data_IF_890523306504
#
_entry.id   IF_890523306504
#
_cell.length_a   1.000
_cell.length_b   1.000
_cell.length_c   1.000
_cell.angle_alpha   90.00
_cell.angle_beta   90.00
_cell.angle_gamma   90.00
#
_symmetry.space_group_name_H-M   'P 1'
#
loop_
_entity.id
_entity.type
_entity.pdbx_description
1 polymer ?
#
# COMPACT_ATOMS: atom_id res chain seq x y z
N UNK A 1 -7.56 8.21 3.48
CA UNK A 1 -7.08 8.62 4.97
C UNK A 1 -8.31 7.92 6.21
N UNK A 2 -9.60 8.25 6.14
CA UNK A 2 -10.47 7.04 6.71
C UNK A 2 -10.31 5.39 6.67
N UNK A 3 -10.19 4.79 5.40
CA UNK A 3 -9.42 3.82 5.33
C UNK A 3 -8.85 2.92 5.57
N UNK A 4 -7.52 3.59 5.75
CA UNK A 4 -6.55 3.31 6.41
C UNK A 4 -6.68 3.48 8.04
N UNK A 5 -7.32 4.20 9.08
CA UNK A 5 -7.35 4.67 10.09
C UNK A 5 -8.28 3.32 10.40
N UNK A 6 -9.48 3.04 10.08
CA UNK A 6 -10.31 2.21 10.27
C UNK A 6 -9.66 0.61 10.32
N UNK A 7 -8.82 0.35 8.93
CA UNK A 7 -8.12 -0.74 9.17
C UNK A 7 -7.24 -1.11 10.20
N UNK A 8 -6.24 0.22 10.44
CA UNK A 8 -5.08 -0.26 11.44
C UNK A 8 -6.43 -0.30 12.95
N UNK A 9 -7.22 0.52 12.97
CA UNK A 9 -8.00 0.37 14.27
C UNK A 9 -9.06 -1.12 14.51
N UNK A 10 -9.51 -1.41 13.46
CA UNK A 10 -9.51 -2.61 13.30
C UNK A 10 -8.96 -4.46 13.49
N UNK A 11 -7.70 -3.90 13.49
CA UNK A 11 -6.44 -4.76 13.10
C UNK A 11 -5.76 -4.95 14.74
N UNK A 12 -5.81 -3.64 15.49
CA UNK A 12 -5.40 -3.09 16.90
C UNK A 12 -6.56 -3.79 18.08
N UNK A 13 -7.76 -2.97 17.99
CA UNK A 13 -8.90 -3.24 18.65
C UNK A 13 -10.07 -4.25 18.16
N UNK A 14 -9.82 -4.71 16.87
CA UNK A 14 -11.05 -5.91 16.74
C UNK A 14 -10.47 -6.92 16.34
N UNK A 15 -9.08 -7.11 16.50
CA UNK A 15 -8.27 -8.03 16.31
C UNK A 15 -8.92 -8.55 14.98
N UNK A 16 -9.33 -8.32 14.25
CA UNK A 16 -9.43 -8.83 12.63
C UNK A 16 -7.89 -8.44 12.03
N UNK A 17 -7.81 -9.85 11.75
CA UNK A 17 -6.93 -10.34 11.05
C UNK A 17 -6.75 -9.62 9.37
N UNK A 18 -6.53 -8.63 8.90
CA UNK A 18 -6.40 -8.17 7.64
C UNK A 18 -6.14 -9.16 6.73
N UNK A 19 -6.81 -9.91 6.28
CA UNK A 19 -6.68 -11.75 5.33
C UNK A 19 -5.38 -11.22 4.39
N UNK A 20 -5.57 -9.83 3.80
CA UNK A 20 -4.37 -9.73 3.21
C UNK A 20 -3.87 -8.24 3.13
N UNK A 21 -2.64 -8.12 4.17
CA UNK A 21 -2.09 -6.87 4.52
C UNK A 21 -1.49 -6.11 3.34
N UNK A 22 -1.24 -6.63 2.42
CA UNK A 22 -1.26 -5.71 0.61
C UNK A 22 -2.66 -4.66 0.38
N UNK A 23 -3.63 -5.21 0.83
CA UNK A 23 -4.62 -3.98 0.79
C UNK A 23 -4.30 -2.70 1.23
N UNK A 24 -4.26 -2.70 2.63
CA UNK A 24 -3.17 -1.00 3.39
C UNK A 24 -2.01 -0.74 2.56
N UNK A 25 -1.73 -1.26 1.86
CA UNK A 25 -0.04 -0.91 0.98
C UNK A 25 -0.27 -0.70 -0.16
N UNK A 26 -1.71 -1.02 -0.57
CA UNK A 26 -2.68 -0.53 -1.79
C UNK A 26 -3.56 1.14 -1.85
N UNK A 27 -3.91 0.76 -0.64
CA UNK A 27 -4.77 2.18 0.01
C UNK A 27 -3.58 3.48 -0.02
N UNK A 28 -2.83 2.92 0.46
CA UNK A 28 -1.35 4.13 0.75
C UNK A 28 -0.90 4.43 -0.04
N UNK A 29 -0.50 3.94 -1.31
CA UNK A 29 -0.29 3.69 -2.78
C UNK A 29 -1.16 4.77 -3.67
N UNK A 30 -2.46 4.41 -3.64
CA UNK A 30 -3.80 5.09 -4.07
C UNK A 30 -3.84 6.49 -3.47
N UNK A 31 -3.66 6.81 -1.95
CA UNK A 31 -4.00 8.05 -1.58
C UNK A 31 -2.88 9.14 -1.68
N UNK A 32 -1.60 8.35 -2.48
CA UNK A 32 -0.42 8.85 -2.31
C UNK A 32 -0.30 9.86 -3.69
N UNK A 33 -0.79 8.75 -4.67
CA UNK A 33 -1.35 9.17 -6.25
C UNK A 33 -2.24 10.12 -6.46
N UNK A 34 -3.32 9.74 -5.67
CA UNK A 34 -4.64 11.29 -5.39
C UNK A 34 -4.13 12.50 -4.95
N UNK A 35 -3.16 12.32 -4.11
CA UNK A 35 -2.27 13.83 -3.79
C UNK A 35 -1.48 14.32 -4.50
N UNK A 36 -1.04 13.56 -5.23
CA UNK A 36 0.30 13.98 -6.20
C UNK A 36 0.14 15.59 -6.67
N UNK A 37 -1.19 15.96 -7.03
CA UNK A 37 -0.90 17.42 -7.09
C UNK A 37 -0.70 18.11 -6.42
N UNK A 38 -0.66 17.70 -5.09
CA UNK A 38 -0.94 18.95 -3.83
C UNK A 38 0.37 18.70 -3.17
N UNK A 39 1.55 18.02 -4.09
CA UNK A 39 3.21 17.79 -3.34
C UNK A 39 3.32 19.05 -4.16
N UNK A 40 4.55 19.50 -3.38
CA UNK A 40 5.85 20.88 -4.07
C UNK A 40 6.31 19.89 -5.06
N UNK A 41 6.51 20.85 -5.96
CA UNK A 41 7.41 20.30 -7.45
C UNK A 41 8.98 19.92 -6.64
N UNK A 42 9.53 20.56 -5.61
CA UNK A 42 10.70 19.77 -5.10
C UNK A 42 10.94 18.32 -4.41
N UNK A 43 9.32 17.95 -4.27
CA UNK A 43 9.41 16.43 -3.29
C UNK A 43 8.54 15.63 -4.45
N UNK A 44 8.35 16.10 -5.73
CA UNK A 44 7.79 15.48 -6.65
C UNK A 44 8.62 14.21 -7.02
N UNK A 45 9.89 14.20 -7.58
CA UNK A 45 10.69 13.10 -7.78
C UNK A 45 11.03 12.24 -6.75
N UNK A 46 10.85 12.42 -5.65
CA UNK A 46 10.96 12.09 -4.41
C UNK A 46 9.45 10.62 -4.37
N UNK A 47 8.82 11.54 -4.37
CA UNK A 47 7.21 11.01 -4.34
C UNK A 47 7.18 9.79 -5.44
N UNK A 48 7.55 10.34 -6.63
CA UNK A 48 7.71 8.84 -7.45
C UNK A 48 8.68 7.82 -7.42
N UNK A 49 10.04 8.18 -7.11
CA UNK A 49 10.96 7.01 -6.41
C UNK A 49 9.88 6.30 -5.58
N UNK A 50 9.46 6.74 -4.57
CA UNK A 50 8.54 5.78 -3.66
C UNK A 50 7.57 5.44 -4.29
N UNK A 51 6.74 5.91 -4.77
CA UNK A 51 5.91 4.72 -5.62
C UNK A 51 6.50 3.40 -6.20
N UNK A 52 7.40 4.13 -7.20
CA UNK A 52 8.10 3.00 -8.10
C UNK A 52 8.63 1.88 -7.02
N UNK A 53 9.20 1.90 -6.29
CA UNK A 53 9.56 0.70 -5.46
C UNK A 53 8.58 0.14 -4.53
N UNK A 54 7.81 0.82 -4.26
CA UNK A 54 6.88 0.08 -3.46
C UNK A 54 5.60 -0.48 -4.54
N UNK A 55 5.19 -0.15 -5.57
CA UNK A 55 4.84 -0.88 -6.32
C UNK A 55 5.38 -2.35 -7.13
N UNK A 56 6.99 -2.42 -7.21
CA UNK A 56 7.84 -3.08 -7.52
C UNK A 56 7.69 -4.24 -6.33
N UNK A 57 7.53 -4.12 -5.43
CA UNK A 57 7.71 -4.90 -3.96
C UNK A 57 6.47 -5.52 -3.93
N UNK A 58 5.66 -4.84 -4.29
CA UNK A 58 4.00 -5.34 -4.48
C UNK A 58 3.66 -6.26 -5.53
N UNK A 59 4.15 -6.03 -6.86
CA UNK A 59 4.19 -7.33 -7.65
C UNK A 59 5.16 -8.03 -7.57
N UNK A 60 6.39 -8.00 -7.03
CA UNK A 60 7.17 -9.59 -6.45
C UNK A 60 6.35 -10.14 -5.08
N UNK A 61 5.71 -9.85 -4.59
CA UNK A 61 4.88 -10.96 -3.19
C UNK A 61 3.53 -11.04 -4.27
N UNK A 62 2.77 -10.08 -5.15
CA UNK A 62 1.98 -11.47 -5.75
C UNK A 62 2.18 -12.43 -6.21
N UNK A 63 3.27 -11.92 -7.25
CA UNK A 63 4.22 -13.14 -7.76
C UNK A 63 4.56 -14.50 -6.68
N UNK A 64 4.91 -13.97 -5.50
CA UNK A 64 5.87 -15.46 -5.18
C UNK A 64 4.44 -15.80 -4.09
N UNK A 65 3.45 -15.37 -3.71
CA UNK A 65 1.97 -16.02 -3.51
C UNK A 65 1.15 -16.65 -4.37
N UNK A 66 1.20 -16.27 -5.83
CA UNK A 66 0.66 -17.35 -6.68
C UNK A 66 1.36 -18.35 -6.87
N UNK A 67 3.00 -18.29 -6.75
CA UNK A 67 4.01 -19.43 -6.92
C UNK A 67 4.20 -20.60 -5.78
N UNK A 68 3.76 -19.84 -4.67
CA UNK A 68 3.27 -21.29 -3.40
C UNK A 68 1.99 -21.41 -3.03
N UNK A 69 0.82 -20.99 -3.66
CA UNK A 69 -0.24 -21.66 -4.12
C UNK A 69 -0.96 -22.75 -5.12
N UNK A 70 0.34 -23.38 -5.66
CA UNK A 70 0.82 -24.34 -6.17
C UNK A 70 1.09 -25.30 -5.87
N UNK A 71 1.74 -25.91 -4.42
CA UNK A 71 2.21 -26.85 -3.88
C UNK A 71 1.04 -27.36 -3.19
#
# INVERSE_FOLDING_TARGET
MWTIWKSRNDMVFNDKLVGFPAVMVHNMLALLNYWKPLVKTKNLQHLEEVLGKAKEHLGRQCGDIAYNGKR
#
